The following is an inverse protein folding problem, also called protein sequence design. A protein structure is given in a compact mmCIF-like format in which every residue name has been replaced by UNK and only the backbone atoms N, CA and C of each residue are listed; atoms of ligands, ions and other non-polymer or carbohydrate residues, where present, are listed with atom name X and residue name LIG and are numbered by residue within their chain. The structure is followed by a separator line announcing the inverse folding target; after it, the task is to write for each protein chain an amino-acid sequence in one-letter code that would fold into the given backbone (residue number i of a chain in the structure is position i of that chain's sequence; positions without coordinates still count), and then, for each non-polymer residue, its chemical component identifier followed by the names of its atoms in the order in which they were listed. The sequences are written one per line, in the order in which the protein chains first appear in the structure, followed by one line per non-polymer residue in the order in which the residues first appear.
data_IF_902454236845
#
_entry.id   IF_902454236845
#
_cell.length_a   1.000
_cell.length_b   1.000
_cell.length_c   1.000
_cell.angle_alpha   90.00
_cell.angle_beta   90.00
_cell.angle_gamma   90.00
#
_symmetry.space_group_name_H-M   'P 1'
#
loop_
_entity.id
_entity.type
_entity.pdbx_description
1 polymer ?
#
# COMPACT_ATOMS: atom_id res chain seq x y z
N UNK A 1 -0.99 -18.26 13.60
CA UNK A 1 -0.12 -17.93 12.06
C UNK A 1 -1.11 -18.20 11.18
N UNK A 2 -1.64 -17.36 10.20
CA UNK A 2 -2.79 -17.86 8.80
C UNK A 2 -1.82 -17.70 7.50
N UNK A 3 -1.07 -16.44 7.29
CA UNK A 3 -1.82 -15.48 6.48
C UNK A 3 -1.69 -15.77 5.22
N UNK A 4 -0.44 -15.25 5.01
CA UNK A 4 -0.01 -15.10 3.21
C UNK A 4 -0.67 -16.38 2.54
N UNK A 5 -0.40 -17.30 3.03
CA UNK A 5 -0.81 -18.79 1.57
C UNK A 5 -2.29 -18.84 1.81
N UNK A 6 -2.97 -18.31 2.75
CA UNK A 6 -4.42 -18.79 3.27
C UNK A 6 -5.67 -17.37 2.02
N UNK A 7 -4.77 -16.31 2.50
CA UNK A 7 -5.40 -15.34 2.17
C UNK A 7 -5.21 -15.21 0.20
N UNK A 8 -3.56 -15.66 0.13
CA UNK A 8 -3.71 -15.90 -1.52
C UNK A 8 -4.69 -16.81 -1.96
N UNK A 9 -4.78 -18.40 -1.38
CA UNK A 9 -5.82 -19.04 -1.87
C UNK A 9 -7.45 -18.76 -1.57
N UNK A 10 -7.66 -17.77 -1.18
CA UNK A 10 -9.40 -17.32 -0.67
C UNK A 10 -9.05 -16.19 -1.91
N UNK A 11 -7.89 -15.65 -2.32
CA UNK A 11 -8.60 -14.45 -3.70
C UNK A 11 -8.13 -15.21 -4.86
N UNK A 12 -7.56 -16.38 -5.03
CA UNK A 12 -7.40 -17.35 -6.40
C UNK A 12 -8.72 -17.56 -6.38
N UNK A 13 -9.49 -18.37 -5.15
CA UNK A 13 -10.76 -18.25 -5.28
C UNK A 13 -11.76 -17.22 -5.75
N UNK A 14 -11.61 -16.30 -5.91
CA UNK A 14 -12.37 -14.85 -5.81
C UNK A 14 -13.52 -14.66 -4.12
N UNK A 15 -12.96 -15.74 -3.34
CA UNK A 15 -13.19 -15.14 -1.80
C UNK A 15 -12.59 -14.42 -1.10
N UNK A 16 -13.30 -12.77 -1.16
CA UNK A 16 -13.06 -11.38 -0.70
C UNK A 16 -13.56 -11.81 0.80
N UNK A 17 -14.48 -12.15 1.07
CA UNK A 17 -15.30 -12.63 2.33
C UNK A 17 -14.33 -11.84 3.99
N UNK A 18 -13.24 -12.30 3.04
CA UNK A 18 -11.92 -11.34 4.78
C UNK A 18 -11.44 -9.59 4.30
N UNK A 19 -11.91 -8.99 3.36
CA UNK A 19 -11.58 -8.04 3.22
C UNK A 19 -12.25 -7.18 4.32
N UNK A 20 -11.57 -6.09 4.93
CA UNK A 20 -12.37 -5.06 6.08
C UNK A 20 -13.75 -4.97 5.74
N UNK A 21 -14.93 -4.64 6.08
CA UNK A 21 -15.75 -3.98 5.44
C UNK A 21 -15.01 -2.37 5.75
N UNK A 22 -15.58 -1.30 4.46
CA UNK A 22 -15.58 -0.21 4.60
C UNK A 22 -17.08 0.89 4.69
N UNK A 23 -16.19 1.77 5.92
CA UNK A 23 -17.40 3.12 6.45
C UNK A 23 -17.10 4.03 5.55
N UNK A 24 -18.46 4.91 5.07
CA UNK A 24 -17.74 6.48 5.31
C UNK A 24 -17.69 7.38 6.25
N UNK A 25 -17.18 8.45 6.68
CA UNK A 25 -16.82 9.23 7.68
C UNK A 25 -16.46 10.02 7.85
N UNK A 26 -16.86 11.34 8.55
CA UNK A 26 -16.26 12.38 8.63
C UNK A 26 -15.09 12.15 9.42
N UNK A 27 -13.57 11.96 8.76
CA UNK A 27 -12.38 11.76 9.18
C UNK A 27 -11.73 12.80 9.94
N UNK A 28 -12.82 14.20 9.94
CA UNK A 28 -12.00 15.03 10.74
C UNK A 28 -11.11 16.13 9.73
N UNK A 29 -9.93 16.24 9.98
CA UNK A 29 -9.33 17.43 9.29
C UNK A 29 -8.79 16.61 7.85
N UNK A 30 -8.86 18.36 7.06
CA UNK A 30 -8.84 18.27 5.68
C UNK A 30 -7.71 17.73 4.62
N UNK A 31 -7.71 16.39 4.54
CA UNK A 31 -6.49 16.38 4.23
C UNK A 31 -6.19 14.46 4.84
N UNK A 32 -7.15 13.86 5.67
CA UNK A 32 -7.64 12.28 5.66
C UNK A 32 -8.60 12.13 4.38
N UNK A 33 -7.80 10.90 3.75
CA UNK A 33 -8.71 10.13 2.87
C UNK A 33 -9.51 8.84 3.22
N UNK A 34 -8.45 7.97 3.64
CA UNK A 34 -8.68 6.80 4.20
C UNK A 34 -8.02 6.81 5.53
N UNK A 35 -8.58 5.59 5.94
CA UNK A 35 -7.92 5.23 7.33
C UNK A 35 -8.31 3.48 7.49
N UNK A 36 -7.06 3.07 8.28
CA UNK A 36 -7.35 1.29 8.15
C UNK A 36 -7.33 0.96 9.47
N UNK A 37 -8.45 0.63 10.28
CA UNK A 37 -7.46 0.52 12.11
C UNK A 37 -7.55 -1.23 11.84
N UNK A 38 -6.49 -2.02 12.43
CA UNK A 38 -6.25 -3.46 12.47
C UNK A 38 -6.69 -3.60 13.78
N UNK A 39 -7.11 -2.89 15.21
CA UNK A 39 -7.78 -3.32 16.47
C UNK A 39 -9.19 -3.39 16.03
N UNK A 40 -10.00 -2.80 14.82
CA UNK A 40 -11.34 -3.34 15.01
C UNK A 40 -11.57 -3.85 13.32
N UNK A 41 -10.74 -3.80 12.27
CA UNK A 41 -10.58 -4.46 10.79
C UNK A 41 -11.37 -3.71 10.05
N UNK A 42 -11.45 -2.40 10.31
CA UNK A 42 -12.33 -1.66 9.62
C UNK A 42 -11.30 -0.81 8.25
N UNK A 43 -11.90 -0.26 7.12
CA UNK A 43 -11.43 0.81 6.51
C UNK A 43 -12.20 1.75 6.39
N UNK A 44 -12.44 2.97 6.84
CA UNK A 44 -12.69 4.36 6.93
C UNK A 44 -12.63 4.96 5.78
N UNK A 45 -13.40 5.24 5.00
CA UNK A 45 -13.20 6.05 3.63
C UNK A 45 -13.85 7.97 4.43
N UNK A 46 -13.27 8.82 3.90
CA UNK A 46 -13.65 10.49 4.01
C UNK A 46 -14.73 10.59 3.18
N UNK A 47 -15.92 11.38 3.74
CA UNK A 47 -16.86 11.63 3.17
C UNK A 47 -16.54 13.16 2.16
N UNK A 48 -15.25 13.66 2.57
CA UNK A 48 -15.03 14.27 1.57
C UNK A 48 -14.28 14.16 0.09
N UNK A 49 -13.93 12.51 0.31
CA UNK A 49 -13.86 12.14 -0.86
C UNK A 49 -14.30 11.28 -1.67
N UNK A 50 -15.17 10.96 -0.93
CA UNK A 50 -16.83 10.60 -1.84
C UNK A 50 -17.61 11.73 -2.53
N UNK A 51 -17.27 12.73 -1.68
CA UNK A 51 -17.89 14.20 -1.87
C UNK A 51 -17.63 14.46 -3.41
N UNK A 52 -16.36 14.50 -3.80
CA UNK A 52 -15.22 14.96 -4.54
C UNK A 52 -15.36 14.27 -6.16
N UNK A 53 -15.48 12.83 -5.81
CA UNK A 53 -16.43 12.63 -6.95
C UNK A 53 -15.10 11.81 -7.69
N UNK A 54 -13.61 11.72 -7.49
CA UNK A 54 -12.60 11.69 -7.64
C UNK A 54 -12.43 10.15 -7.54
N UNK A 55 -13.11 9.17 -8.82
CA UNK A 55 -12.75 7.78 -8.63
C UNK A 55 -11.17 7.72 -8.69
N UNK A 56 -10.27 8.01 -9.49
CA UNK A 56 -8.73 7.87 -9.25
C UNK A 56 -8.31 7.32 -7.98
N UNK A 57 -8.46 8.75 -7.03
CA UNK A 57 -8.05 9.11 -6.10
C UNK A 57 -8.45 7.90 -5.19
N UNK A 58 -9.86 8.10 -5.06
CA UNK A 58 -10.98 6.75 -4.64
C UNK A 58 -10.19 5.48 -3.97
N UNK A 59 -9.65 4.84 -5.66
CA UNK A 59 -9.28 3.72 -6.06
C UNK A 59 -7.69 3.53 -5.57
N UNK A 60 -7.00 4.52 -5.21
CA UNK A 60 -5.83 4.54 -5.13
C UNK A 60 -5.89 4.16 -3.23
N UNK A 61 -6.39 5.47 -2.79
CA UNK A 61 -7.01 5.32 -1.44
C UNK A 61 -7.33 3.89 -0.95
N UNK A 62 -8.38 3.29 -1.96
CA UNK A 62 -9.04 1.82 -0.95
C UNK A 62 -7.80 0.88 -1.36
N UNK A 63 -6.87 0.66 -2.27
CA UNK A 63 -6.14 -0.41 -2.32
C UNK A 63 -4.40 0.29 -1.45
N UNK A 64 -4.32 1.40 -1.16
CA UNK A 64 -3.79 1.96 0.37
C UNK A 64 -4.54 0.56 1.38
N UNK A 65 -5.46 1.28 1.89
CA UNK A 65 -6.02 0.63 2.93
C UNK A 65 -6.06 -0.60 3.28
N UNK A 66 -6.21 -1.04 1.38
CA UNK A 66 -5.87 -2.90 1.51
C UNK A 66 -4.94 -3.31 2.07
N UNK A 67 -3.69 -2.63 1.34
CA UNK A 67 -2.28 -2.45 1.76
C UNK A 67 -2.26 -2.84 3.70
N UNK A 68 -2.58 -2.29 3.87
CA UNK A 68 -2.46 -2.24 5.96
C UNK A 68 -3.16 -3.42 6.27
N UNK A 69 -4.43 -3.54 5.34
CA UNK A 69 -4.80 -4.74 5.91
C UNK A 69 -4.30 -6.09 5.96
N UNK A 70 -3.75 -6.47 4.50
CA UNK A 70 -2.58 -7.45 3.90
C UNK A 70 -1.50 -7.24 4.79
N UNK A 71 -0.51 -6.25 5.28
CA UNK A 71 0.69 -6.15 6.50
C UNK A 71 -0.31 -6.63 7.85
N UNK A 72 -0.88 -6.12 8.18
CA UNK A 72 -1.46 -6.51 9.69
C UNK A 72 -1.75 -8.07 9.93
N UNK A 73 -2.15 -8.71 8.13
CA UNK A 73 -2.17 -10.11 8.38
C UNK A 73 -1.18 -10.64 7.86
N UNK A 74 -0.29 -10.36 7.78
CA UNK A 74 0.78 -11.23 7.33
C UNK A 74 2.26 -11.02 8.22
N UNK A 75 2.11 -9.95 8.77
CA UNK A 75 2.67 -9.23 10.09
C UNK A 75 2.38 -9.66 11.25
N UNK A 76 3.45 -9.88 12.39
CA UNK A 76 3.34 -9.69 13.62
C UNK A 76 3.11 -8.11 14.30
N UNK A 77 3.25 -7.08 14.19
CA UNK A 77 3.71 -5.94 14.20
C UNK A 77 3.43 -5.48 12.77
N UNK A 78 3.08 -3.79 12.94
CA UNK A 78 3.11 -3.43 11.84
C UNK A 78 4.50 -2.70 11.17
N UNK A 79 4.43 -2.95 9.93
CA UNK A 79 5.75 -2.81 9.34
C UNK A 79 6.00 -0.65 8.91
N UNK A 80 7.36 -0.50 9.11
CA UNK A 80 7.60 0.53 9.24
C UNK A 80 7.99 1.28 8.24
N UNK A 81 7.14 2.59 7.78
CA UNK A 81 6.58 3.15 6.81
C UNK A 81 5.05 3.23 6.19
N UNK A 82 4.65 3.69 4.81
CA UNK A 82 3.36 3.42 4.81
C UNK A 82 3.35 2.02 3.79
N UNK A 83 3.78 0.91 4.03
CA UNK A 83 3.61 0.06 2.91
C UNK A 83 2.21 -0.39 2.18
N UNK A 84 0.93 0.43 2.86
CA UNK A 84 -0.36 0.25 2.14
C UNK A 84 0.06 1.02 0.77
N UNK A 85 0.32 2.56 0.88
CA UNK A 85 0.56 3.34 -0.24
C UNK A 85 1.63 2.54 -1.62
N UNK A 86 2.88 2.35 -0.65
CA UNK A 86 3.59 1.55 -1.43
C UNK A 86 3.30 0.09 -2.48
N UNK A 87 2.01 -0.46 -1.69
CA UNK A 87 1.31 -1.42 -2.07
C UNK A 87 -0.04 -1.29 -2.78
N UNK A 88 -0.32 0.42 -2.99
CA UNK A 88 -1.15 1.10 -3.74
C UNK A 88 -0.78 1.02 -4.93
N UNK A 89 0.22 1.88 -5.13
CA UNK A 89 1.38 2.48 -6.07
C UNK A 89 1.17 0.89 -7.13
N UNK A 90 2.15 -0.34 -6.34
CA UNK A 90 2.50 -0.95 -6.86
C UNK A 90 1.38 -1.86 -7.96
N UNK A 91 0.24 -2.00 -7.02
CA UNK A 91 -1.06 -2.77 -7.85
C UNK A 91 -1.20 -1.53 -8.80
N UNK A 92 -0.92 -0.23 -8.93
CA UNK A 92 -1.64 0.67 -10.25
C UNK A 92 -0.85 0.53 -10.98
N UNK A 93 0.27 0.40 -10.79
CA UNK A 93 1.34 0.14 -12.09
C UNK A 93 2.09 1.41 -11.62
N UNK A 94 2.22 2.07 -11.14
CA UNK A 94 3.06 3.10 -10.77
C UNK A 94 4.48 3.15 -10.94
N UNK A 95 5.27 3.75 -11.30
CA UNK A 95 6.66 3.71 -11.77
C UNK A 95 7.59 4.66 -10.31
N UNK A 96 7.78 3.90 -9.53
CA UNK A 96 8.47 4.77 -8.17
C UNK A 96 9.87 4.91 -8.07
N UNK A 97 10.50 5.95 -8.01
CA UNK A 97 11.94 5.99 -8.34
C UNK A 97 12.27 5.59 -6.96
N UNK A 98 13.68 5.53 -6.55
CA UNK A 98 14.08 4.89 -5.58
C UNK A 98 14.03 5.77 -4.30
N UNK A 99 14.59 7.32 -4.81
CA UNK A 99 14.07 8.17 -3.83
C UNK A 99 12.10 8.22 -3.44
N UNK A 100 11.44 8.10 -3.81
CA UNK A 100 10.21 7.71 -3.99
C UNK A 100 9.65 6.85 -2.92
N UNK A 101 10.28 5.86 -3.21
CA UNK A 101 10.16 4.63 -2.75
C UNK A 101 10.76 4.52 -0.95
N UNK A 102 12.15 5.44 -1.06
CA UNK A 102 12.86 5.99 0.44
C UNK A 102 11.77 6.55 1.53
N UNK A 103 11.07 8.02 0.59
CA UNK A 103 10.34 8.50 1.32
C UNK A 103 8.98 7.92 1.94
N UNK A 104 8.57 7.07 1.14
CA UNK A 104 7.28 6.02 1.88
C UNK A 104 7.84 5.06 2.84
N UNK A 105 9.08 4.72 2.55
CA UNK A 105 9.15 3.46 3.73
C UNK A 105 9.97 4.54 4.90
N UNK A 106 10.07 5.38 4.73
CA UNK A 106 10.15 6.68 6.20
C UNK A 106 8.90 7.72 6.42
N UNK A 107 8.17 7.31 5.66
CA UNK A 107 6.83 8.36 6.86
C UNK A 107 6.37 7.29 7.66
N UNK A 108 5.32 8.14 8.19
CA UNK A 108 4.68 8.12 9.77
C UNK A 108 3.12 8.14 9.25
N UNK A 109 2.37 7.44 9.04
CA UNK A 109 0.93 7.84 8.72
C UNK A 109 0.15 7.07 9.93
N UNK A 110 0.52 6.59 10.85
CA UNK A 110 0.41 6.16 12.57
C UNK A 110 -0.53 7.36 12.59
N UNK A 111 -1.88 7.15 13.13
CA UNK A 111 -2.79 7.80 13.84
C UNK A 111 -3.91 7.37 14.41
N UNK A 112 -5.04 8.68 15.12
CA UNK A 112 -6.19 7.99 15.74
C UNK A 112 -7.61 8.90 15.38
N UNK A 113 -8.02 8.32 15.31
CA UNK A 113 -9.54 9.18 14.82
C UNK A 113 -10.30 9.01 15.89
N UNK A 114 -11.58 9.97 15.94
CA UNK A 114 -12.80 9.54 16.08
C UNK A 114 -13.65 9.03 15.78
N UNK A 115 -14.51 7.53 16.14
CA UNK A 115 -15.62 6.89 15.71
C UNK A 115 -16.94 7.32 16.77
N UNK A 116 -17.91 7.58 16.81
CA UNK A 116 -19.03 7.08 17.68
C UNK A 116 -18.33 7.58 18.99
N UNK A 117 -17.70 8.70 18.92
CA UNK A 117 -17.12 8.84 20.52
C UNK A 117 -16.35 8.61 20.71
N UNK A 118 -15.45 7.14 20.29
CA UNK A 118 -14.37 6.75 20.46
C UNK A 118 -13.51 6.87 20.03
N UNK A 119 -11.86 6.81 20.65
CA UNK A 119 -10.78 7.04 19.72
C UNK A 119 -10.10 5.79 19.57
N UNK A 120 -10.04 5.70 18.18
CA UNK A 120 -9.72 4.47 17.20
C UNK A 120 -8.09 4.91 16.50
N UNK A 121 -6.67 3.54 17.13
CA UNK A 121 -5.92 4.05 16.33
C UNK A 121 -6.20 3.67 14.77
N UNK A 122 -5.39 4.49 14.42
CA UNK A 122 -5.30 3.90 12.38
C UNK A 122 -3.96 4.47 11.83
N UNK A 123 -4.10 3.60 11.03
CA UNK A 123 -2.76 3.70 9.74
C UNK A 123 -3.61 4.62 8.63
N UNK A 124 -2.99 5.38 7.97
CA UNK A 124 -3.66 7.19 7.28
C UNK A 124 -3.45 7.05 5.93
N UNK A 125 -4.24 6.94 5.04
CA UNK A 125 -4.16 7.45 3.39
C UNK A 125 -4.32 8.98 3.90
N UNK A 126 -3.44 9.33 3.16
CA UNK A 126 -3.66 11.22 3.32
C UNK A 126 -3.82 11.74 1.47
N UNK A 127 -4.36 13.28 1.19
CA UNK A 127 -4.43 13.27 -0.04
C UNK A 127 -3.86 14.09 -0.88
N UNK A 128 -2.19 13.27 -0.61
CA UNK A 128 -1.21 14.14 -1.38
C UNK A 128 -0.31 12.62 -1.19
N UNK A 129 -0.44 11.66 -1.14
CA UNK A 129 0.37 10.44 -1.10
C UNK A 129 0.92 10.78 -2.57
N UNK A 130 1.90 11.48 -3.07
CA UNK A 130 2.82 11.60 -3.66
C UNK A 130 2.34 11.89 -5.31
N UNK A 131 2.54 12.72 -6.05
CA UNK A 131 2.43 12.86 -7.50
C UNK A 131 3.39 12.50 -8.46
N UNK A 132 2.90 11.08 -8.72
CA UNK A 132 3.40 10.49 -9.97
C UNK A 132 3.52 10.90 -10.87
N UNK A 133 4.70 11.95 -11.16
CA UNK A 133 4.76 12.16 -12.59
C UNK A 133 5.19 11.08 -13.42
N UNK A 134 4.75 10.94 -14.64
CA UNK A 134 5.05 10.48 -15.52
C UNK A 134 6.56 10.87 -16.03
N UNK A 135 7.11 12.05 -15.98
CA UNK A 135 7.91 12.11 -16.03
C UNK A 135 9.16 11.84 -15.36
N UNK A 136 9.01 11.47 -14.15
CA UNK A 136 10.24 10.72 -13.26
C UNK A 136 10.58 9.30 -13.81
N UNK A 137 9.56 9.08 -14.37
CA UNK A 137 10.19 7.62 -15.14
C UNK A 137 10.58 7.48 -16.43
N UNK A 138 10.64 8.59 -17.11
CA UNK A 138 11.52 8.64 -18.46
C UNK A 138 13.34 8.98 -18.58
N UNK A 139 13.41 9.03 -17.29
CA UNK A 139 15.24 9.92 -17.56
C UNK A 139 16.04 8.73 -16.50
N UNK A 140 15.69 7.65 -16.95
CA UNK A 140 16.92 6.61 -16.50
C UNK A 140 17.41 5.83 -17.56
N UNK A 141 17.05 6.42 -18.82
CA UNK A 141 18.24 5.89 -19.67
C UNK A 141 19.23 6.31 -20.38
N UNK A 142 19.58 7.69 -19.43
CA UNK A 142 20.94 8.37 -19.85
C UNK A 142 21.11 9.04 -18.31
N UNK A 143 21.33 8.64 -17.76
CA UNK A 143 22.18 9.31 -16.57
C UNK A 143 23.33 7.83 -15.58
N UNK A 144 24.75 8.14 -16.19
CA UNK A 144 25.58 7.18 -15.92
C UNK A 144 25.51 5.83 -15.13
N UNK A 145 26.44 4.96 -16.32
CA UNK A 145 27.00 3.99 -15.56
C UNK A 145 28.29 4.41 -15.40
N UNK A 146 27.99 4.64 -13.91
CA UNK A 146 29.26 4.50 -13.03
C UNK A 146 29.19 4.37 -11.76
N UNK A 147 27.76 3.67 -11.00
CA UNK A 147 27.83 3.22 -9.45
C UNK A 147 27.47 1.94 -9.25
N UNK A 148 28.41 1.11 -8.75
CA UNK A 148 28.57 -0.36 -8.68
C UNK A 148 27.70 -0.53 -7.05
N UNK A 149 26.67 0.17 -6.89
CA UNK A 149 25.31 -0.22 -6.00
C UNK A 149 24.57 -1.78 -6.48
N UNK A 150 25.58 -2.44 -6.39
CA UNK A 150 24.87 -4.19 -6.40
C UNK A 150 24.56 -4.47 -5.04
N UNK A 151 23.31 -3.83 -4.66
CA UNK A 151 22.33 -4.62 -3.83
C UNK A 151 21.80 -6.28 -4.03
N UNK A 152 22.78 -7.41 -3.45
CA UNK A 152 22.56 -8.70 -3.89
C UNK A 152 20.69 -8.84 -3.83
N UNK A 153 19.78 -7.95 -3.41
CA UNK A 153 18.33 -8.30 -3.26
C UNK A 153 17.78 -7.83 -4.46
N UNK A 154 18.35 -6.88 -5.15
CA UNK A 154 17.31 -7.10 -6.64
C UNK A 154 17.30 -8.03 -7.55
N UNK A 155 18.22 -8.66 -7.65
CA UNK A 155 18.21 -10.08 -8.65
C UNK A 155 17.17 -10.70 -8.12
N UNK A 156 16.66 -11.16 -6.98
CA UNK A 156 15.43 -11.78 -7.18
C UNK A 156 14.22 -11.30 -7.11
N UNK A 157 14.14 -9.94 -6.86
CA UNK A 157 12.59 -9.31 -7.48
C UNK A 157 12.47 -8.96 -8.96
N UNK A 158 13.26 -9.14 -9.67
CA UNK A 158 13.23 -8.73 -11.18
C UNK A 158 13.22 -10.42 -12.11
N UNK A 159 12.92 -11.31 -11.49
CA UNK A 159 12.37 -12.34 -13.25
C UNK A 159 11.36 -11.64 -13.88
N UNK A 160 11.36 -10.61 -14.44
CA UNK A 160 10.44 -10.74 -16.00
C UNK A 160 10.36 -11.95 -16.79
N UNK A 161 9.63 -12.16 -16.65
CA UNK A 161 8.75 -13.33 -18.01
C UNK A 161 9.14 -11.98 -19.38
N UNK A 162 9.43 -12.56 -20.15
CA UNK A 162 9.74 -12.47 -21.59
C UNK A 162 8.40 -11.54 -22.19
N UNK A 163 7.23 -11.83 -21.44
CA UNK A 163 6.36 -11.24 -22.27
C UNK A 163 5.24 -10.02 -21.24
N UNK A 164 6.10 -9.95 -20.47
CA UNK A 164 5.71 -8.71 -19.79
C UNK A 164 4.75 -8.61 -18.63
N UNK A 165 4.65 -10.05 -18.34
CA UNK A 165 3.63 -9.96 -17.50
C UNK A 165 4.38 -10.42 -16.05
N UNK A 166 3.96 -9.45 -15.02
CA UNK A 166 4.41 -9.99 -13.55
C UNK A 166 3.12 -11.14 -12.74
N UNK A 167 4.68 -12.29 -12.63
CA UNK A 167 3.28 -13.48 -12.08
C UNK A 167 3.49 -12.90 -10.39
N UNK A 168 2.57 -12.61 -10.01
CA UNK A 168 2.04 -13.22 -8.34
C UNK A 168 2.99 -13.59 -7.38
N UNK A 169 4.51 -14.69 -8.14
CA UNK A 169 5.13 -15.43 -7.36
C UNK A 169 5.97 -14.35 -6.53
N UNK A 170 6.15 -13.29 -7.01
CA UNK A 170 7.17 -12.49 -5.34
C UNK A 170 6.49 -12.09 -4.23
N UNK A 171 5.22 -12.48 -4.14
CA UNK A 171 4.32 -12.23 -2.20
C UNK A 171 4.77 -13.07 -1.57
N UNK A 172 5.69 -14.17 -1.94
CA UNK A 172 6.48 -15.32 -1.58
C UNK A 172 8.15 -15.62 -0.84
N UNK A 173 8.63 -14.25 -1.03
CA UNK A 173 9.99 -13.96 0.26
C UNK A 173 9.85 -13.56 1.35
N UNK A 174 8.63 -13.08 2.03
CA UNK A 174 9.20 -12.95 3.59
C UNK A 174 8.90 -13.77 4.47
N UNK A 175 9.50 -15.27 4.46
CA UNK A 175 8.88 -16.15 4.64
C UNK A 175 10.03 -16.88 5.54
N UNK A 176 11.72 -16.60 4.82
CA UNK A 176 12.31 -17.37 5.53
C UNK A 176 13.97 -16.11 6.25
N UNK A 177 13.52 -16.36 7.16
CA UNK A 177 14.52 -16.19 8.55
C UNK A 177 13.94 -16.12 9.93
N UNK A 178 13.54 -17.67 10.12
CA UNK A 178 13.53 -18.22 11.27
C UNK A 178 14.46 -19.39 11.12
#
# INVERSE_FOLDING_TARGET
MVKATQLRQQWQSRDFSQLPPITVKNLGNSGIFGAYSSSTNKIYISQTLIDSGDATTLKAVLLEEIGHFIDAQINSSDTPGDEGQLFSALVRGEALTGEQIAAIRGENDAATITVDGQAISVEMAFSGAINFTKAQALNLDTAQASDNYVDANVSEIAQSNTDGTFSIKSLMVMGKQI
#
